data_IF_403397590490
#
_entry.id   IF_403397590490
#
_cell.length_a   1.000
_cell.length_b   1.000
_cell.length_c   1.000
_cell.angle_alpha   90.00
_cell.angle_beta   90.00
_cell.angle_gamma   90.00
#
_symmetry.space_group_name_H-M   'P 1'
#
loop_
_entity.id
_entity.type
_entity.pdbx_description
1 polymer ?
#
# COMPACT_ATOMS: atom_id res chain seq x y z
N UNK A 1 39.38 -32.18 51.63
CA UNK A 1 39.98 -31.56 50.62
C UNK A 1 38.54 -31.14 49.81
N UNK A 2 38.10 -30.01 49.97
CA UNK A 2 36.71 -28.95 49.02
C UNK A 2 37.25 -28.52 47.78
N UNK A 3 36.36 -29.24 46.40
CA UNK A 3 37.09 -28.50 45.39
C UNK A 3 36.15 -27.16 45.67
N UNK A 4 36.44 -25.43 45.63
CA UNK A 4 35.86 -24.63 45.25
C UNK A 4 35.00 -24.49 43.85
N UNK A 5 33.81 -24.99 44.18
CA UNK A 5 32.82 -24.60 43.49
C UNK A 5 32.65 -23.20 43.21
N UNK A 6 33.13 -22.81 42.98
CA UNK A 6 33.43 -21.28 42.57
C UNK A 6 33.80 -21.36 41.09
N UNK A 7 32.80 -21.89 40.18
CA UNK A 7 33.20 -22.29 39.31
C UNK A 7 32.92 -20.89 38.10
N UNK A 8 34.42 -20.70 37.73
CA UNK A 8 34.45 -19.25 37.23
C UNK A 8 34.12 -19.14 36.43
N UNK A 9 33.20 -17.74 36.63
CA UNK A 9 32.79 -17.30 35.52
C UNK A 9 34.10 -16.00 34.76
N UNK A 10 34.54 -16.59 33.61
CA UNK A 10 35.32 -15.97 33.25
C UNK A 10 34.79 -14.67 32.13
N UNK A 11 35.13 -13.51 32.51
CA UNK A 11 34.54 -12.20 32.67
C UNK A 11 35.64 -11.97 31.55
N UNK A 12 35.22 -11.76 29.95
CA UNK A 12 35.64 -11.20 28.80
C UNK A 12 35.55 -9.69 28.73
N UNK A 13 36.52 -9.32 28.81
CA UNK A 13 36.70 -7.83 27.91
C UNK A 13 37.47 -7.64 26.77
N UNK A 14 36.87 -6.61 25.80
CA UNK A 14 37.37 -6.00 24.40
C UNK A 14 38.30 -4.76 24.83
N UNK A 15 38.93 -4.43 23.79
CA UNK A 15 38.97 -3.29 23.30
C UNK A 15 39.14 -2.89 21.70
N UNK A 16 38.51 -1.80 21.19
CA UNK A 16 38.57 -1.52 19.89
C UNK A 16 38.84 0.05 19.74
N UNK A 17 39.91 0.14 18.70
CA UNK A 17 40.05 2.15 18.09
C UNK A 17 38.53 2.78 18.04
N UNK A 18 38.35 3.82 18.32
CA UNK A 18 37.21 4.54 18.06
C UNK A 18 36.75 4.60 16.28
N UNK A 19 37.58 4.63 15.67
CA UNK A 19 37.64 4.66 14.22
C UNK A 19 36.82 3.55 13.33
N UNK A 20 36.82 2.50 14.78
CA UNK A 20 36.22 1.16 14.09
C UNK A 20 35.11 0.77 14.63
N UNK A 21 34.42 2.39 15.49
CA UNK A 21 33.31 2.24 15.79
C UNK A 21 31.91 1.79 14.87
N UNK A 22 32.19 2.02 13.83
CA UNK A 22 30.58 1.27 13.02
C UNK A 22 30.69 0.10 12.88
N UNK A 23 31.87 -0.57 12.89
CA UNK A 23 32.19 -2.39 13.37
C UNK A 23 30.82 -2.90 14.22
N UNK A 24 30.90 -2.16 15.21
CA UNK A 24 30.08 -2.57 16.33
C UNK A 24 28.92 -3.01 15.70
N UNK A 25 28.23 -2.83 14.69
CA UNK A 25 26.80 -3.00 14.51
C UNK A 25 26.22 -4.34 14.34
N UNK A 26 27.89 -5.25 14.26
CA UNK A 26 27.16 -6.50 13.98
C UNK A 26 27.02 -7.72 15.32
N UNK A 27 27.34 -6.71 16.39
CA UNK A 27 27.29 -7.13 17.94
C UNK A 27 26.49 -6.53 19.01
N UNK A 28 25.58 -5.28 18.01
CA UNK A 28 24.92 -4.56 18.97
C UNK A 28 23.21 -5.64 19.33
N UNK A 29 22.64 -6.61 18.77
CA UNK A 29 21.83 -7.33 19.79
C UNK A 29 22.61 -8.25 20.42
N UNK A 30 23.71 -7.88 21.02
CA UNK A 30 23.95 -8.96 22.35
C UNK A 30 23.81 -7.83 23.41
N UNK A 31 22.93 -8.46 24.04
CA UNK A 31 22.09 -7.82 25.47
C UNK A 31 23.13 -7.61 26.72
N UNK A 32 23.96 -8.97 27.02
CA UNK A 32 24.56 -8.82 27.90
C UNK A 32 25.79 -7.91 27.72
N UNK A 33 26.25 -7.38 26.44
CA UNK A 33 27.45 -6.54 26.50
C UNK A 33 26.98 -4.94 27.11
N UNK A 34 28.22 -5.08 27.85
CA UNK A 34 28.44 -3.48 27.88
C UNK A 34 29.22 -2.37 27.46
N UNK A 35 28.95 -1.26 26.91
CA UNK A 35 30.72 -0.57 26.07
C UNK A 35 30.55 0.61 26.99
N UNK A 36 32.06 0.95 26.93
CA UNK A 36 32.21 2.77 27.61
C UNK A 36 33.00 2.72 26.07
N UNK A 37 33.23 4.10 25.87
CA UNK A 37 34.13 4.97 25.52
C UNK A 37 35.12 5.62 25.99
N UNK A 38 36.34 6.13 25.70
CA UNK A 38 37.17 6.98 26.05
C UNK A 38 37.72 7.85 24.90
N UNK A 39 38.40 8.47 24.78
CA UNK A 39 39.07 9.91 23.58
C UNK A 39 39.20 8.53 22.43
N UNK A 40 39.97 7.69 22.44
CA UNK A 40 40.93 6.94 21.29
C UNK A 40 40.10 5.45 21.20
N UNK A 41 39.95 5.16 22.46
CA UNK A 41 39.36 3.15 22.39
C UNK A 41 38.01 3.46 22.93
N UNK A 42 37.19 2.09 22.55
CA UNK A 42 35.81 1.52 22.82
C UNK A 42 36.18 0.23 23.61
N UNK A 43 35.78 0.08 24.64
CA UNK A 43 35.88 -1.15 25.67
C UNK A 43 34.74 -1.38 25.54
N UNK A 44 34.59 -2.68 25.71
CA UNK A 44 33.68 -3.92 25.70
C UNK A 44 33.62 -4.86 27.10
N UNK A 45 32.71 -4.79 27.75
CA UNK A 45 33.00 -6.40 28.56
C UNK A 45 31.36 -7.00 28.63
N UNK A 46 31.82 -8.39 29.28
CA UNK A 46 30.13 -9.21 29.64
C UNK A 46 30.32 -9.67 28.06
N UNK A 47 31.43 -10.32 27.44
CA UNK A 47 31.12 -11.42 26.48
C UNK A 47 31.07 -12.76 27.03
N UNK A 48 30.35 -13.79 26.30
CA UNK A 48 30.24 -15.01 26.93
C UNK A 48 31.55 -15.77 26.71
N UNK A 49 31.33 -17.17 27.16
CA UNK A 49 32.61 -18.11 25.81
C UNK A 49 32.30 -18.57 25.00
N UNK A 50 31.06 -18.68 24.57
CA UNK A 50 30.43 -18.89 23.29
C UNK A 50 30.50 -17.66 22.42
N UNK A 51 30.22 -16.06 22.85
CA UNK A 51 30.45 -15.15 22.16
C UNK A 51 31.96 -14.70 21.73
N UNK A 52 32.52 -15.29 22.96
CA UNK A 52 34.27 -14.96 22.59
C UNK A 52 35.15 -15.26 21.29
N UNK A 53 33.84 -16.34 20.58
CA UNK A 53 34.42 -17.72 19.45
C UNK A 53 33.80 -17.29 18.16
N UNK A 54 32.74 -16.36 18.82
CA UNK A 54 31.59 -16.16 17.46
C UNK A 54 32.27 -15.49 15.90
N UNK A 55 31.60 -16.07 15.26
CA UNK A 55 32.32 -15.28 13.88
C UNK A 55 32.24 -13.34 13.63
N UNK A 56 31.23 -13.01 14.69
CA UNK A 56 30.94 -11.41 14.82
C UNK A 56 32.15 -10.92 15.39
N UNK A 57 33.01 -11.68 16.03
CA UNK A 57 34.04 -10.81 17.03
C UNK A 57 35.18 -10.86 15.76
N UNK A 58 35.44 -12.02 14.77
CA UNK A 58 36.39 -11.97 14.04
C UNK A 58 36.20 -10.70 12.92
N UNK A 59 35.46 -10.58 12.47
CA UNK A 59 35.14 -9.36 11.50
C UNK A 59 35.37 -8.03 12.40
N UNK A 60 35.50 -7.84 13.38
CA UNK A 60 35.83 -6.22 13.80
C UNK A 60 37.20 -6.15 13.79
N UNK A 61 37.85 -5.12 12.99
CA UNK A 61 39.10 -4.94 12.74
C UNK A 61 39.51 -4.71 14.37
N UNK A 62 41.61 -4.68 14.19
CA UNK A 62 41.62 -4.42 15.54
C UNK A 62 41.13 -4.98 16.92
N UNK A 63 39.99 -5.54 16.53
CA UNK A 63 39.49 -5.59 18.20
C UNK A 63 40.89 -6.90 18.96
N UNK A 64 40.81 -6.80 19.89
CA UNK A 64 41.31 -7.35 20.81
C UNK A 64 40.81 -7.77 22.16
N UNK A 65 40.83 -8.57 22.50
CA UNK A 65 39.89 -9.96 23.65
C UNK A 65 41.01 -10.52 24.40
N UNK A 66 40.78 -9.51 25.78
CA UNK A 66 41.09 -10.19 27.06
C UNK A 66 40.20 -10.91 28.01
N UNK A 67 40.60 -12.00 28.60
CA UNK A 67 40.21 -12.31 29.95
C UNK A 67 40.86 -11.88 31.65
N UNK A 68 39.86 -11.64 31.99
CA UNK A 68 39.83 -10.71 33.44
C UNK A 68 40.33 -11.87 34.64
N UNK A 69 41.41 -11.59 35.18
CA UNK A 69 41.96 -12.32 36.14
C UNK A 69 42.62 -11.49 37.44
N UNK A 70 41.87 -11.37 38.83
CA UNK A 70 42.54 -10.65 39.58
C UNK A 70 42.66 -9.23 39.45
N UNK A 71 42.05 -8.95 38.52
CA UNK A 71 41.93 -7.10 37.88
C UNK A 71 42.70 -7.11 37.03
N UNK A 72 42.85 -7.38 36.52
CA UNK A 72 44.28 -8.04 35.49
C UNK A 72 44.18 -8.28 34.30
N UNK A 73 44.02 -7.45 33.02
CA UNK A 73 43.76 -7.97 31.82
C UNK A 73 44.86 -8.51 31.27
N UNK A 74 44.66 -9.97 30.66
CA UNK A 74 45.32 -11.11 30.39
C UNK A 74 44.99 -11.25 28.50
N UNK A 75 45.71 -11.01 27.61
CA UNK A 75 45.31 -11.04 25.94
C UNK A 75 44.79 -12.55 25.69
N UNK A 76 43.63 -12.92 25.24
CA UNK A 76 43.51 -14.24 24.71
C UNK A 76 45.00 -15.06 24.77
N UNK A 77 45.07 -16.24 25.39
CA UNK A 77 46.41 -17.12 25.07
C UNK A 77 47.59 -16.78 25.98
N UNK A 78 47.69 -15.34 25.84
CA UNK A 78 48.56 -15.18 26.77
C UNK A 78 48.71 -15.36 28.58
N UNK A 79 49.90 -15.61 28.78
CA UNK A 79 50.43 -16.04 30.18
C UNK A 79 50.72 -14.78 31.21
N UNK A 80 51.10 -13.82 30.49
CA UNK A 80 51.41 -12.60 31.37
C UNK A 80 50.41 -11.53 31.22
N UNK A 81 50.10 -10.27 32.43
CA UNK A 81 49.03 -9.56 32.24
C UNK A 81 49.56 -8.82 30.81
N UNK A 82 48.73 -8.21 30.39
CA UNK A 82 48.81 -7.39 29.15
C UNK A 82 48.49 -5.76 29.66
N UNK A 83 47.40 -5.47 30.57
CA UNK A 83 47.26 -4.29 30.91
C UNK A 83 46.47 -4.38 32.25
N UNK A 84 46.22 -3.39 33.33
CA UNK A 84 45.28 -3.03 34.08
C UNK A 84 43.68 -2.77 33.55
N UNK A 85 42.98 -2.83 34.21
CA UNK A 85 41.45 -2.65 34.17
C UNK A 85 41.48 -0.55 33.99
N UNK A 86 40.78 0.07 33.43
CA UNK A 86 40.91 1.46 33.62
C UNK A 86 39.86 1.72 34.33
N UNK A 87 40.08 2.55 35.28
CA UNK A 87 39.23 2.96 36.30
C UNK A 87 38.23 4.64 35.99
N UNK A 88 37.40 4.39 36.06
CA UNK A 88 36.47 6.14 35.47
C UNK A 88 35.56 5.49 34.06
N UNK A 89 35.65 4.45 33.54
CA UNK A 89 34.79 4.13 32.10
C UNK A 89 33.38 4.17 32.67
N UNK A 90 32.90 4.90 32.14
CA UNK A 90 31.14 5.03 31.67
C UNK A 90 30.24 3.79 31.10
N UNK A 91 30.06 2.63 32.41
CA UNK A 91 29.30 1.30 31.02
C UNK A 91 27.94 1.57 30.51
N UNK A 92 27.78 1.83 29.80
CA UNK A 92 26.25 1.54 28.88
C UNK A 92 25.91 0.49 28.49
N UNK A 93 24.37 -0.12 28.03
CA UNK A 93 24.12 -1.31 27.37
C UNK A 93 24.84 -0.37 26.18
N UNK A 94 25.09 -1.83 24.81
CA UNK A 94 26.00 -1.57 23.49
C UNK A 94 24.69 -1.05 22.91
N UNK A 95 23.33 -1.87 22.89
CA UNK A 95 22.07 -1.01 22.51
C UNK A 95 21.63 0.01 22.62
N UNK A 96 22.01 0.91 23.54
CA UNK A 96 21.68 2.50 23.88
C UNK A 96 22.96 3.27 23.79
N UNK A 97 24.09 2.63 23.43
CA UNK A 97 25.15 3.32 22.94
C UNK A 97 25.29 3.66 21.69
N UNK A 98 25.15 2.44 20.68
CA UNK A 98 24.84 2.38 19.19
C UNK A 98 23.17 2.75 18.43
N UNK A 99 22.93 3.90 19.17
CA UNK A 99 21.50 4.19 18.48
C UNK A 99 21.65 4.21 17.17
N UNK A 100 20.10 3.71 16.43
CA UNK A 100 19.80 3.66 15.32
C UNK A 100 19.19 5.53 15.15
N UNK A 101 19.59 6.44 14.68
CA UNK A 101 18.38 7.42 13.89
C UNK A 101 18.08 7.09 12.58
N UNK A 102 16.56 6.79 12.73
CA UNK A 102 16.03 6.94 11.28
C UNK A 102 15.87 8.31 10.79
N UNK A 103 15.90 8.72 9.22
CA UNK A 103 15.85 10.01 8.82
C UNK A 103 14.35 9.68 9.21
N UNK A 104 13.76 11.29 9.63
CA UNK A 104 12.51 11.31 9.85
C UNK A 104 12.16 11.52 8.79
N UNK A 105 10.84 10.58 8.59
CA UNK A 105 9.91 9.93 7.83
C UNK A 105 9.69 11.56 7.29
N UNK A 106 9.68 11.70 6.25
CA UNK A 106 9.17 13.04 5.73
C UNK A 106 7.75 12.71 4.55
N UNK A 107 6.97 13.02 6.05
CA UNK A 107 5.22 13.02 5.85
C UNK A 107 5.02 14.55 4.89
N UNK A 108 6.01 15.26 4.34
CA UNK A 108 5.50 16.49 3.30
C UNK A 108 5.29 15.99 1.83
N UNK A 109 5.52 14.29 1.32
CA UNK A 109 5.72 14.12 0.27
C UNK A 109 4.25 13.65 -0.53
N UNK A 110 3.59 13.62 0.58
CA UNK A 110 2.15 13.15 -0.22
C UNK A 110 1.06 13.94 0.13
N UNK A 111 0.12 14.45 -0.75
CA UNK A 111 -0.49 15.59 -0.47
C UNK A 111 -2.19 14.57 -0.39
N UNK A 112 -2.03 14.30 1.13
CA UNK A 112 -2.82 13.34 1.70
C UNK A 112 -4.51 13.94 1.66
N UNK A 113 -4.38 15.25 1.28
CA UNK A 113 -5.76 16.16 0.97
C UNK A 113 -5.80 16.14 -0.50
N UNK A 114 -5.25 15.93 -1.21
CA UNK A 114 -5.38 16.00 -3.10
C UNK A 114 -6.41 14.58 -3.15
N UNK A 115 -7.29 15.35 -3.49
CA UNK A 115 -8.70 14.08 -4.11
C UNK A 115 -7.92 13.91 -5.72
N UNK A 116 -8.01 12.55 -5.64
CA UNK A 116 -7.39 12.14 -7.50
C UNK A 116 -8.98 12.18 -7.64
N UNK A 117 -8.77 12.83 -8.86
CA UNK A 117 -9.96 13.12 -9.64
C UNK A 117 -10.33 12.39 -10.67
N UNK A 118 -10.91 11.87 -11.14
CA UNK A 118 -11.04 10.91 -12.21
C UNK A 118 -11.37 10.96 -13.21
N UNK A 119 -10.98 10.55 -14.38
CA UNK A 119 -10.60 11.23 -15.92
C UNK A 119 -10.67 9.83 -16.47
N UNK A 120 -11.47 10.55 -17.40
CA UNK A 120 -11.56 9.27 -18.69
C UNK A 120 -10.72 9.81 -19.98
N UNK A 121 -9.79 8.90 -20.64
CA UNK A 121 -9.15 8.88 -21.83
C UNK A 121 -9.53 8.19 -22.86
N UNK A 122 -9.45 8.81 -24.30
CA UNK A 122 -9.51 7.81 -25.32
C UNK A 122 -8.79 6.48 -25.34
N UNK A 123 -9.61 5.63 -25.51
CA UNK A 123 -9.20 3.98 -25.53
C UNK A 123 -9.07 3.70 -27.16
N UNK A 124 -8.11 2.83 -27.49
CA UNK A 124 -7.72 2.81 -29.10
C UNK A 124 -8.53 0.99 -28.97
N UNK A 125 -9.05 0.82 -27.83
CA UNK A 125 -9.50 -0.38 -27.77
C UNK A 125 -11.21 -0.19 -28.66
N UNK A 126 -11.31 -1.70 -29.23
CA UNK A 126 -12.58 -1.82 -29.43
C UNK A 126 -13.67 -2.20 -28.89
N UNK A 127 -15.13 -1.59 -28.08
CA UNK A 127 -15.46 -2.47 -26.99
C UNK A 127 -16.75 -2.96 -27.54
N UNK A 128 -18.09 -3.82 -27.20
CA UNK A 128 -18.97 -4.05 -27.42
C UNK A 128 -19.80 -3.01 -26.55
N UNK A 129 -20.68 -2.39 -27.13
CA UNK A 129 -21.54 -1.45 -26.51
C UNK A 129 -22.72 -2.21 -26.16
N UNK A 130 -23.17 -1.87 -24.76
CA UNK A 130 -24.89 -2.78 -24.30
C UNK A 130 -25.52 -1.69 -23.96
N UNK A 131 -25.42 -0.29 -23.86
CA UNK A 131 -26.22 1.17 -23.13
C UNK A 131 -26.25 2.02 -24.33
N UNK A 132 -27.38 3.00 -24.03
CA UNK A 132 -27.61 3.85 -25.47
C UNK A 132 -28.33 4.95 -24.38
N UNK A 133 -28.02 6.54 -24.61
CA UNK A 133 -28.46 7.81 -24.19
C UNK A 133 -28.88 8.15 -25.01
N UNK A 134 -29.99 8.17 -25.36
CA UNK A 134 -30.67 9.52 -26.40
C UNK A 134 -31.52 10.13 -26.10
N UNK A 135 -31.59 11.16 -26.91
CA UNK A 135 -33.48 12.22 -26.04
C UNK A 135 -33.87 12.12 -26.66
N UNK A 136 -35.03 12.37 -25.97
CA UNK A 136 -36.82 11.56 -25.81
C UNK A 136 -37.09 12.58 -27.30
N UNK A 137 -37.27 14.04 -27.19
CA UNK A 137 -37.79 14.65 -28.75
C UNK A 137 -37.27 13.55 -29.93
N UNK A 138 -36.21 13.33 -29.75
CA UNK A 138 -35.67 12.43 -31.20
C UNK A 138 -36.02 11.43 -31.32
N UNK A 139 -36.39 10.31 -30.48
CA UNK A 139 -36.57 8.99 -31.18
C UNK A 139 -38.25 8.38 -30.56
N UNK A 140 -38.92 9.26 -30.40
CA UNK A 140 -40.37 9.40 -29.71
C UNK A 140 -41.20 8.42 -30.77
N UNK A 141 -41.03 8.95 -32.13
CA UNK A 141 -41.56 8.74 -33.52
C UNK A 141 -41.08 7.36 -33.81
N UNK A 142 -39.67 7.42 -34.10
CA UNK A 142 -39.08 5.97 -33.96
C UNK A 142 -39.09 4.73 -33.12
N UNK A 143 -39.75 4.99 -31.81
CA UNK A 143 -39.75 3.83 -30.97
C UNK A 143 -41.06 3.41 -31.55
N UNK A 144 -42.35 3.95 -31.90
CA UNK A 144 -43.15 3.75 -31.63
C UNK A 144 -43.59 2.45 -33.32
N UNK A 145 -42.95 3.02 -34.01
CA UNK A 145 -42.35 2.71 -35.00
C UNK A 145 -41.59 1.05 -35.07
N UNK A 146 -41.29 0.64 -34.02
CA UNK A 146 -40.25 -0.27 -33.97
C UNK A 146 -40.81 -1.74 -33.29
N UNK A 147 -40.17 -2.56 -33.92
CA UNK A 147 -41.06 -4.18 -33.70
C UNK A 147 -40.83 -4.22 -32.36
N UNK A 148 -42.29 -5.02 -31.99
CA UNK A 148 -42.27 -5.83 -30.66
C UNK A 148 -41.05 -5.82 -30.10
N UNK A 149 -40.84 -7.26 -31.02
CA UNK A 149 -38.98 -8.22 -30.44
C UNK A 149 -37.75 -7.38 -30.37
N UNK A 150 -37.94 -6.51 -31.03
CA UNK A 150 -36.69 -5.48 -30.40
C UNK A 150 -36.59 -4.93 -29.38
N UNK A 151 -37.74 -4.38 -28.36
CA UNK A 151 -37.97 -3.60 -27.64
C UNK A 151 -37.79 -4.74 -26.83
N UNK A 152 -38.65 -5.93 -26.90
CA UNK A 152 -38.79 -7.06 -25.69
C UNK A 152 -37.41 -7.29 -24.88
N UNK A 153 -36.42 -7.09 -25.47
CA UNK A 153 -35.43 -7.45 -25.28
C UNK A 153 -34.16 -6.08 -24.20
N UNK A 154 -34.90 -5.23 -24.46
CA UNK A 154 -33.93 -3.52 -24.10
C UNK A 154 -34.81 -3.61 -22.35
N UNK A 155 -33.85 -3.02 -21.74
CA UNK A 155 -34.48 -2.16 -20.32
C UNK A 155 -34.31 -0.78 -20.33
N UNK A 156 -35.05 0.24 -19.73
CA UNK A 156 -34.76 1.38 -20.29
C UNK A 156 -35.42 2.46 -18.66
N UNK A 157 -34.48 3.13 -18.52
CA UNK A 157 -35.01 4.40 -17.67
C UNK A 157 -34.76 5.70 -17.99
N UNK A 158 -35.32 6.27 -17.49
CA UNK A 158 -35.21 8.10 -17.29
C UNK A 158 -34.27 8.90 -16.89
N UNK A 159 -33.65 9.84 -17.58
CA UNK A 159 -32.86 10.42 -16.80
C UNK A 159 -32.81 11.82 -17.50
N UNK A 160 -33.21 12.45 -16.23
CA UNK A 160 -33.62 14.10 -16.99
C UNK A 160 -34.63 13.81 -18.44
N UNK A 161 -34.36 14.53 -19.33
CA UNK A 161 -34.50 14.52 -20.56
C UNK A 161 -34.43 13.74 -21.70
N UNK A 162 -33.35 12.84 -21.13
CA UNK A 162 -33.07 11.19 -21.86
C UNK A 162 -33.67 10.31 -21.29
N UNK A 163 -33.81 9.50 -22.81
CA UNK A 163 -33.90 7.81 -22.22
C UNK A 163 -32.53 6.87 -22.62
N UNK A 164 -32.19 6.24 -21.15
CA UNK A 164 -31.33 5.70 -21.19
C UNK A 164 -31.61 4.36 -21.46
N UNK A 165 -31.26 3.50 -22.73
CA UNK A 165 -31.31 2.16 -23.08
C UNK A 165 -30.27 0.94 -22.13
N UNK A 166 -30.68 0.19 -22.20
CA UNK A 166 -29.66 -1.34 -22.20
C UNK A 166 -30.15 -2.51 -22.50
N UNK A 167 -29.23 -3.56 -22.87
CA UNK A 167 -29.56 -4.80 -23.83
C UNK A 167 -29.15 -4.83 -25.19
N UNK A 168 -29.34 -6.22 -25.66
CA UNK A 168 -28.15 -6.47 -27.03
C UNK A 168 -29.46 -7.63 -27.68
N UNK A 169 -29.69 -7.13 -28.65
CA UNK A 169 -29.09 -5.76 -29.47
C UNK A 169 -29.93 -4.77 -29.07
N UNK A 170 -28.73 -3.69 -29.43
CA UNK A 170 -28.88 -2.66 -28.97
C UNK A 170 -29.92 -1.85 -29.96
N UNK A 171 -30.32 -0.89 -30.07
CA UNK A 171 -31.93 -0.26 -30.95
C UNK A 171 -31.04 0.64 -31.42
N UNK A 172 -30.94 1.40 -32.94
CA UNK A 172 -30.67 1.69 -33.96
C UNK A 172 -31.13 3.59 -33.76
N UNK A 173 -30.68 3.94 -32.84
CA UNK A 173 -30.91 5.18 -32.43
C UNK A 173 -30.06 6.42 -32.54
N UNK A 174 -29.87 7.50 -32.71
CA UNK A 174 -29.78 8.70 -32.61
C UNK A 174 -29.34 8.68 -31.14
N UNK A 175 -27.76 9.26 -30.34
CA UNK A 175 -27.63 9.24 -29.24
C UNK A 175 -26.04 8.77 -29.03
N UNK A 176 -25.63 8.96 -27.82
CA UNK A 176 -24.47 8.23 -26.93
C UNK A 176 -24.19 6.98 -26.44
N UNK A 177 -23.45 5.93 -27.05
CA UNK A 177 -23.48 4.88 -26.73
C UNK A 177 -22.48 4.38 -25.47
N UNK A 178 -22.82 3.53 -24.74
CA UNK A 178 -22.12 2.86 -23.59
C UNK A 178 -21.71 1.63 -23.61
N UNK A 179 -20.43 1.34 -23.23
CA UNK A 179 -20.12 -0.36 -22.90
C UNK A 179 -19.42 -0.09 -21.21
N UNK A 180 -19.56 -1.67 -20.77
CA UNK A 180 -19.63 -2.40 -19.73
C UNK A 180 -17.90 -2.30 -19.08
N UNK A 181 -17.61 -1.73 -17.42
CA UNK A 181 -16.87 -2.40 -17.21
C UNK A 181 -16.91 -2.48 -15.51
N UNK A 182 -16.45 -3.66 -14.94
CA UNK A 182 -16.88 -3.62 -13.72
C UNK A 182 -18.27 -3.01 -12.56
N UNK A 183 -19.07 -3.09 -13.23
CA UNK A 183 -20.27 -2.27 -13.10
C UNK A 183 -20.18 -0.83 -13.44
N UNK A 184 -19.13 -0.22 -14.05
CA UNK A 184 -19.40 1.09 -14.37
C UNK A 184 -19.99 1.13 -16.23
N UNK A 185 -20.66 1.98 -16.79
CA UNK A 185 -21.12 2.64 -17.96
C UNK A 185 -20.24 3.62 -18.47
N UNK A 186 -19.34 3.27 -19.84
CA UNK A 186 -18.65 4.22 -20.30
C UNK A 186 -18.67 4.55 -21.39
N UNK A 187 -19.07 5.90 -21.72
CA UNK A 187 -18.52 6.67 -23.37
C UNK A 187 -17.91 5.66 -24.03
N UNK A 188 -18.53 5.11 -25.15
CA UNK A 188 -18.33 4.68 -26.74
C UNK A 188 -16.46 4.85 -26.47
N UNK A 189 -15.14 3.97 -26.64
CA UNK A 189 -14.36 5.20 -26.87
C UNK A 189 -12.94 5.80 -26.12
N UNK A 190 -13.98 5.59 -25.02
CA UNK A 190 -13.37 5.88 -23.71
C UNK A 190 -13.13 4.82 -22.35
N UNK A 191 -12.25 4.85 -21.84
CA UNK A 191 -11.66 4.12 -20.36
C UNK A 191 -11.20 4.92 -19.48
N UNK A 192 -11.04 4.28 -18.21
CA UNK A 192 -10.34 5.26 -16.91
C UNK A 192 -9.14 5.39 -17.50
N UNK A 193 -8.08 6.90 -17.29
CA UNK A 193 -7.26 6.67 -17.37
C UNK A 193 -5.84 5.59 -16.84
N UNK A 194 -6.34 5.29 -15.64
CA UNK A 194 -6.19 4.33 -14.72
C UNK A 194 -7.41 2.95 -14.68
N UNK A 195 -6.27 2.03 -15.54
CA UNK A 195 -7.42 1.08 -15.77
C UNK A 195 -7.90 0.30 -14.55
N UNK A 196 -7.07 -0.03 -13.81
CA UNK A 196 -7.20 -0.34 -12.11
C UNK A 196 -8.02 0.29 -11.50
N UNK A 197 -8.02 0.78 -11.43
CA UNK A 197 -9.09 1.76 -10.61
C UNK A 197 -10.92 1.92 -10.18
N UNK A 198 -11.35 0.91 -11.77
CA UNK A 198 -12.49 0.26 -11.68
C UNK A 198 -12.92 -0.02 -10.77
N UNK A 199 -12.38 -0.90 -10.16
CA UNK A 199 -12.74 -1.66 -8.70
C UNK A 199 -12.48 -1.23 -7.44
N UNK A 200 -11.63 -0.09 -6.98
CA UNK A 200 -11.85 0.84 -6.35
C UNK A 200 -12.80 1.68 -6.17
N UNK A 201 -13.57 2.01 -7.49
CA UNK A 201 -14.71 2.73 -8.19
C UNK A 201 -15.84 2.30 -7.70
N UNK A 202 -16.32 0.92 -7.60
CA UNK A 202 -17.70 0.50 -7.61
C UNK A 202 -17.30 0.14 -6.34
N UNK A 203 -16.46 -0.61 -5.63
CA UNK A 203 -16.31 -0.51 -3.61
C UNK A 203 -16.75 0.96 -3.49
N UNK A 204 -16.42 2.00 -3.79
CA UNK A 204 -16.42 3.30 -2.97
C UNK A 204 -17.82 4.25 -3.40
N UNK A 205 -18.48 3.53 -4.41
CA UNK A 205 -19.53 4.59 -4.96
C UNK A 205 -20.27 3.44 -4.95
N UNK A 206 -20.34 1.76 -5.01
CA UNK A 206 -21.57 0.91 -5.36
C UNK A 206 -21.24 -0.07 -4.80
N UNK A 207 -21.30 0.30 -3.30
CA UNK A 207 -20.94 -1.02 -2.37
C UNK A 207 -21.30 -1.96 -2.66
N UNK A 208 -23.40 -1.85 -2.45
CA UNK A 208 -23.93 -2.95 -2.27
C UNK A 208 -23.92 -3.95 -4.12
N UNK A 209 -23.06 -3.42 -4.75
CA UNK A 209 -23.43 -3.55 -6.38
C UNK A 209 -24.72 -3.56 -6.99
N UNK A 210 -25.71 -2.72 -6.66
CA UNK A 210 -27.28 -3.01 -6.54
C UNK A 210 -27.30 -2.09 -7.97
N UNK A 211 -26.81 -1.40 -8.37
CA UNK A 211 -26.46 -0.42 -9.45
C UNK A 211 -25.92 -0.66 -10.86
N UNK A 212 -25.52 0.30 -11.99
CA UNK A 212 -25.06 0.95 -12.44
C UNK A 212 -24.07 2.21 -11.84
N UNK A 213 -23.14 2.32 -12.45
CA UNK A 213 -22.47 3.72 -12.46
C UNK A 213 -22.50 4.15 -13.80
N UNK A 214 -22.82 5.15 -14.16
CA UNK A 214 -22.75 5.46 -15.75
C UNK A 214 -22.05 7.20 -15.61
N UNK A 215 -20.61 7.11 -16.75
CA UNK A 215 -19.89 8.00 -16.27
C UNK A 215 -20.52 8.75 -17.61
N UNK A 216 -19.97 10.31 -17.51
CA UNK A 216 -19.40 11.27 -18.12
C UNK A 216 -18.31 11.52 -18.61
N UNK A 217 -17.76 12.01 -20.04
CA UNK A 217 -16.27 12.15 -20.57
C UNK A 217 -15.79 13.16 -19.79
N UNK A 218 -16.03 13.87 -18.55
CA UNK A 218 -15.43 14.45 -17.60
C UNK A 218 -14.86 13.90 -16.53
N UNK A 219 -15.31 12.53 -16.38
CA UNK A 219 -15.25 11.68 -15.27
C UNK A 219 -16.14 12.23 -14.07
N UNK A 220 -17.60 13.03 -14.49
CA UNK A 220 -18.71 12.64 -13.37
C UNK A 220 -19.50 11.40 -13.67
N UNK A 221 -19.70 10.81 -12.69
CA UNK A 221 -21.08 10.04 -12.35
C UNK A 221 -22.40 10.02 -12.02
N UNK A 222 -23.10 8.93 -12.91
CA UNK A 222 -24.87 9.03 -12.19
C UNK A 222 -24.38 7.63 -11.52
N UNK A 223 -25.30 7.49 -10.61
CA UNK A 223 -25.53 6.15 -9.43
C UNK A 223 -27.09 5.90 -10.29
N UNK A 224 -27.39 4.20 -10.99
CA UNK A 224 -28.90 4.10 -11.61
C UNK A 224 -29.14 2.68 -11.10
N UNK A 225 -29.98 2.66 -10.59
CA UNK A 225 -30.31 1.46 -9.88
C UNK A 225 -30.78 0.21 -10.22
N UNK A 226 -30.92 -0.63 -10.51
CA UNK A 226 -30.92 -2.07 -11.35
C UNK A 226 -32.37 -2.02 -10.95
N UNK A 227 -33.32 -1.09 -9.69
CA UNK A 227 -34.85 -1.25 -9.54
C UNK A 227 -35.50 0.41 -10.90
N UNK A 228 -34.82 0.89 -10.89
CA UNK A 228 -34.63 1.93 -11.69
C UNK A 228 -35.15 1.85 -13.30
N UNK A 229 -34.89 0.27 -13.93
CA UNK A 229 -34.58 0.00 -14.99
C UNK A 229 -36.42 -0.57 -15.56
N UNK A 230 -37.06 -0.79 -16.58
CA UNK A 230 -38.21 -1.53 -16.49
C UNK A 230 -37.70 -1.84 -18.03
N UNK A 231 -38.99 -2.86 -18.54
CA UNK A 231 -38.51 -4.04 -19.64
C UNK A 231 -39.45 -2.50 -21.14
N UNK A 232 -39.10 -2.25 -21.92
CA UNK A 232 -39.60 -1.36 -22.91
C UNK A 232 -39.97 -1.87 -23.53
N UNK A 233 -41.30 -0.91 -23.79
CA UNK A 233 -42.67 -0.88 -24.80
C UNK A 233 -42.96 -0.34 -25.22
N UNK A 234 -43.84 0.18 -26.85
CA UNK A 234 -44.18 1.16 -26.81
C UNK A 234 -45.57 2.24 -25.63
N UNK A 235 -46.02 1.17 -25.15
CA UNK A 235 -47.24 1.63 -24.19
C UNK A 235 -46.32 2.12 -22.99
N UNK A 236 -45.01 1.62 -22.34
CA UNK A 236 -44.53 1.89 -21.35
C UNK A 236 -43.42 3.22 -21.73
N UNK A 237 -43.24 3.46 -22.93
CA UNK A 237 -42.58 4.66 -23.23
C UNK A 237 -43.82 5.92 -23.49
N UNK A 238 -44.86 5.78 -24.08
CA UNK A 238 -45.87 6.65 -24.59
C UNK A 238 -46.21 6.67 -22.84
N UNK A 239 -46.47 6.33 -22.11
CA UNK A 239 -47.11 6.88 -21.01
C UNK A 239 -45.99 7.42 -20.09
N UNK A 240 -44.99 7.50 -20.25
CA UNK A 240 -43.92 8.46 -19.66
C UNK A 240 -44.34 9.69 -20.24
N UNK A 241 -43.70 9.76 -21.63
CA UNK A 241 -44.09 10.73 -22.55
C UNK A 241 -44.66 11.58 -21.99
N UNK A 242 -46.04 11.31 -21.76
CA UNK A 242 -47.19 12.06 -21.61
C UNK A 242 -47.64 12.47 -20.41
N UNK A 243 -46.95 11.92 -19.22
CA UNK A 243 -46.58 12.14 -17.80
C UNK A 243 -45.67 13.30 -17.73
N UNK A 244 -44.99 13.53 -18.76
CA UNK A 244 -43.85 14.59 -18.95
C UNK A 244 -44.44 15.86 -19.48
N UNK A 245 -45.62 15.80 -20.20
CA UNK A 245 -46.38 17.15 -20.56
C UNK A 245 -47.47 17.82 -19.79
N UNK A 246 -47.40 16.80 -18.60
CA UNK A 246 -48.49 17.47 -17.77
C UNK A 246 -47.70 18.23 -16.49
N UNK A 247 -46.33 18.08 -16.11
CA UNK A 247 -45.79 18.36 -15.39
C UNK A 247 -44.69 19.83 -15.28
#
# INVERSE_FOLDING_TARGET
MAENSSNNIKEFWAELPRVDEDFLGSIRDWKNIQIAADDETIWLKGFTEEQSQASEIHQLPNFLLYELRDGLLFKKEALVPSKKVRTGLLWSPIDKALKLTFPAFNNNYFGINEKVQIRLKESNEERPVIALLCNMNEIKDIIAALPKFRLEKIEWTLIDDHAFFIGIPLLSLPGKTYWVKDGHLLPSGFDFEFKNLSIFLQQKYNKESDGWLLWDENGNYLSIRKTDFRPLSVSSFRLTEKSREWN
#
